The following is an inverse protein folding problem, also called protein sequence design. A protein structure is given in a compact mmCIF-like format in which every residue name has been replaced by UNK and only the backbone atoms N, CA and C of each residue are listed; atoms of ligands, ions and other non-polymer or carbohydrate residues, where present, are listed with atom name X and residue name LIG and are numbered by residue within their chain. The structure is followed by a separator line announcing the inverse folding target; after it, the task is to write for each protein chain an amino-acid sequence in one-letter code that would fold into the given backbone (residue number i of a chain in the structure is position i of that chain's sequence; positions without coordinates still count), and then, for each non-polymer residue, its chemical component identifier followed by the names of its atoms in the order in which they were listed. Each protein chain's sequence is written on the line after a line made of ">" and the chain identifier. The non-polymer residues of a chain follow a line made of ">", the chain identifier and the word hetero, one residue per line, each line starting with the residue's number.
data_IF_969429314037
#
_entry.id   IF_969429314037
#
_cell.length_a   1.000
_cell.length_b   1.000
_cell.length_c   1.000
_cell.angle_alpha   90.00
_cell.angle_beta   90.00
_cell.angle_gamma   90.00
#
_symmetry.space_group_name_H-M   'P 1'
#
loop_
_entity.id
_entity.type
_entity.pdbx_description
1 polymer ?
#
# COMPACT_ATOMS: atom_id res chain seq x y z
N UNK A 1 12.82 13.39 -14.12
CA UNK A 1 12.86 12.15 -12.72
C UNK A 1 11.74 11.33 -13.58
N UNK A 2 12.09 10.06 -13.67
CA UNK A 2 10.91 9.66 -14.02
C UNK A 2 9.76 9.61 -12.93
N UNK A 3 8.48 9.69 -13.52
CA UNK A 3 7.32 9.29 -12.33
C UNK A 3 7.63 8.05 -11.66
N UNK A 4 7.64 8.15 -10.11
CA UNK A 4 7.17 7.12 -9.15
C UNK A 4 6.02 7.22 -9.29
N UNK A 5 4.91 5.49 -9.27
CA UNK A 5 3.88 5.55 -9.03
C UNK A 5 4.09 4.62 -7.35
N UNK A 6 3.34 5.42 -6.63
CA UNK A 6 2.83 4.34 -5.78
C UNK A 6 1.53 3.36 -5.77
N UNK A 7 1.95 2.15 -5.58
CA UNK A 7 1.05 1.03 -5.37
C UNK A 7 0.79 0.59 -4.09
N UNK A 8 -0.65 0.82 -3.92
CA UNK A 8 -0.97 0.61 -2.09
C UNK A 8 -2.05 -0.64 -2.73
N UNK A 9 -2.06 -1.54 -1.50
CA UNK A 9 -3.34 -2.33 -1.03
C UNK A 9 -4.01 -2.17 0.20
N UNK A 10 -5.38 -2.10 -0.02
CA UNK A 10 -6.45 -2.52 1.87
C UNK A 10 -5.96 -3.82 2.45
N UNK A 11 -5.29 -4.21 3.37
CA UNK A 11 -5.86 -4.95 3.99
C UNK A 11 -6.87 -4.87 5.61
N UNK A 12 -8.05 -5.50 5.61
CA UNK A 12 -9.07 -5.40 6.32
C UNK A 12 -8.61 -5.19 7.54
N UNK A 13 -7.51 -6.42 8.48
CA UNK A 13 -7.61 -6.60 9.31
C UNK A 13 -5.72 -6.30 9.56
N UNK A 14 -5.42 -5.80 10.83
CA UNK A 14 -4.26 -6.02 11.00
C UNK A 14 -3.72 -7.62 11.41
N UNK A 15 -2.87 -7.87 10.79
CA UNK A 15 -2.57 -9.35 11.27
C UNK A 15 -0.48 -9.14 11.32
N UNK A 16 -0.28 -9.38 12.20
CA UNK A 16 1.24 -9.59 12.36
C UNK A 16 1.76 -10.42 11.21
N UNK A 17 1.49 -11.28 11.08
CA UNK A 17 2.14 -12.53 10.10
C UNK A 17 1.52 -11.87 8.53
N UNK A 18 0.43 -11.01 8.19
CA UNK A 18 0.60 -10.61 7.31
C UNK A 18 1.60 -9.26 6.83
N UNK A 19 1.56 -8.59 7.55
CA UNK A 19 3.11 -7.37 7.83
C UNK A 19 4.35 -8.08 8.43
N UNK A 20 4.89 -9.27 8.76
CA UNK A 20 5.59 -9.99 8.53
C UNK A 20 5.89 -10.59 7.31
N UNK A 21 5.21 -10.89 7.04
CA UNK A 21 5.25 -11.39 5.57
C UNK A 21 5.59 -10.47 4.27
N UNK A 22 5.37 -9.56 4.47
CA UNK A 22 5.46 -7.77 3.73
C UNK A 22 7.04 -7.81 3.85
N UNK A 23 7.36 -7.33 5.09
CA UNK A 23 8.47 -6.86 5.25
C UNK A 23 9.64 -7.99 5.02
N UNK A 24 9.75 -9.56 5.38
CA UNK A 24 9.99 -10.55 4.73
C UNK A 24 10.74 -10.15 3.13
N UNK A 25 9.40 -10.19 2.22
CA UNK A 25 9.45 -10.79 1.06
C UNK A 25 9.74 -9.04 0.41
N UNK A 26 9.86 -7.97 1.03
CA UNK A 26 10.06 -6.79 -0.05
C UNK A 26 10.47 -5.60 0.99
N UNK A 27 10.86 -5.77 2.10
CA UNK A 27 11.85 -4.68 2.47
C UNK A 27 13.05 -5.51 3.16
N UNK A 28 14.42 -4.37 2.82
CA UNK A 28 16.00 -4.87 2.60
C UNK A 28 16.05 -5.24 4.11
N UNK A 29 16.18 -6.32 4.72
CA UNK A 29 16.74 -6.38 5.98
C UNK A 29 18.32 -6.46 6.34
N UNK A 30 18.99 -5.96 5.58
CA UNK A 30 20.48 -5.49 5.92
C UNK A 30 20.40 -4.25 6.16
N UNK A 31 19.23 -3.05 5.69
CA UNK A 31 19.61 -1.53 6.03
C UNK A 31 19.12 -1.21 7.06
N UNK A 32 20.06 -1.44 8.37
CA UNK A 32 19.63 0.02 9.26
C UNK A 32 19.66 1.12 8.51
N UNK A 33 18.48 1.61 8.37
CA UNK A 33 18.11 2.83 7.20
C UNK A 33 16.83 3.75 7.84
N UNK A 34 17.39 4.18 8.51
CA UNK A 34 16.07 5.34 8.88
C UNK A 34 14.71 5.31 9.00
N UNK A 35 14.29 4.34 8.91
CA UNK A 35 12.57 4.25 8.77
C UNK A 35 12.06 5.31 8.81
N UNK A 36 11.14 6.34 7.76
CA UNK A 36 10.78 7.85 8.31
C UNK A 36 9.47 7.88 8.96
N UNK A 37 9.39 7.55 10.13
CA UNK A 37 7.97 7.46 10.86
C UNK A 37 7.44 9.20 10.62
N UNK A 38 6.41 8.99 9.94
CA UNK A 38 5.30 10.29 9.68
C UNK A 38 4.14 9.96 10.08
N UNK A 39 3.66 10.16 11.22
CA UNK A 39 2.15 9.75 11.82
C UNK A 39 2.09 8.71 11.72
N UNK A 40 0.82 7.80 11.34
CA UNK A 40 0.67 6.11 11.40
C UNK A 40 1.41 5.45 10.20
N UNK A 41 2.23 6.25 9.48
CA UNK A 41 3.30 5.64 8.29
C UNK A 41 4.56 5.41 8.82
N UNK A 42 5.23 4.36 8.03
CA UNK A 42 6.54 3.64 7.76
C UNK A 42 6.92 3.91 6.39
N UNK A 43 7.92 4.95 6.46
CA UNK A 43 8.85 4.57 4.78
C UNK A 43 9.68 3.95 5.15
N UNK A 44 9.97 2.90 4.34
CA UNK A 44 11.06 1.64 4.74
C UNK A 44 11.65 1.22 3.23
N UNK A 45 12.79 0.97 3.65
CA UNK A 45 13.99 0.57 2.05
C UNK A 45 13.65 -0.66 1.38
N UNK A 46 12.72 -0.82 0.42
CA UNK A 46 12.87 -1.64 0.12
C UNK A 46 13.69 -2.68 -0.89
N UNK A 47 13.41 -3.99 -0.82
CA UNK A 47 14.27 -4.95 -1.50
C UNK A 47 14.30 -4.63 -3.26
N UNK A 48 15.04 -4.07 -3.90
CA UNK A 48 15.11 -4.58 -5.64
C UNK A 48 14.76 -5.30 -6.13
N UNK A 49 13.47 -5.14 -7.25
CA UNK A 49 13.76 -3.99 -7.75
C UNK A 49 12.90 -2.53 -7.69
N UNK A 50 12.48 -2.54 -6.30
CA UNK A 50 11.26 -1.73 -5.89
C UNK A 50 11.92 -0.35 -4.91
N UNK A 51 12.01 0.84 -5.53
CA UNK A 51 12.30 2.06 -4.61
C UNK A 51 11.95 2.31 -3.17
N UNK A 52 10.69 1.80 -2.77
CA UNK A 52 10.21 2.12 -0.87
C UNK A 52 9.55 1.37 -1.26
N UNK A 53 9.51 0.53 0.56
CA UNK A 53 8.42 0.22 0.98
C UNK A 53 7.08 1.50 1.84
N UNK A 54 6.32 0.69 2.13
CA UNK A 54 5.54 1.87 2.66
C UNK A 54 4.11 0.97 3.30
N UNK A 55 3.86 1.25 4.84
CA UNK A 55 2.89 0.42 5.41
C UNK A 55 2.48 1.58 6.38
N UNK A 56 1.21 1.52 6.27
CA UNK A 56 0.67 2.25 6.92
C UNK A 56 -0.67 1.71 8.11
N UNK A 57 -0.84 2.16 9.03
CA UNK A 57 -1.95 1.67 10.07
C UNK A 57 -2.80 3.04 9.75
N UNK A 58 -4.54 2.48 9.48
CA UNK A 58 -5.43 3.47 8.96
C UNK A 58 -6.23 3.53 10.49
N UNK A 59 -6.87 4.32 10.30
CA UNK A 59 -7.59 4.92 11.95
C UNK A 59 -8.73 3.92 11.76
N UNK A 60 -9.32 3.44 10.72
CA UNK A 60 -10.20 2.03 10.52
C UNK A 60 -10.18 0.68 11.18
N UNK A 61 -8.75 0.64 11.46
CA UNK A 61 -7.95 -0.91 12.16
C UNK A 61 -7.27 -1.42 10.72
N UNK A 62 -7.62 -1.39 9.79
CA UNK A 62 -6.97 -1.30 8.48
C UNK A 62 -5.66 -1.14 8.66
N UNK A 63 -4.54 -1.96 7.57
CA UNK A 63 -3.47 -1.94 7.35
C UNK A 63 -3.42 -1.43 5.67
N UNK A 64 -2.90 -0.42 4.89
CA UNK A 64 -2.39 0.14 4.21
C UNK A 64 -0.92 -0.65 3.62
N UNK A 65 -0.24 -1.14 2.67
CA UNK A 65 0.77 -1.51 2.59
C UNK A 65 1.33 -1.26 0.82
N UNK A 66 2.03 -0.67 0.99
CA UNK A 66 2.72 -0.18 -0.06
C UNK A 66 4.02 0.00 -1.00
N UNK A 67 4.38 -0.48 -2.46
CA UNK A 67 5.53 -0.39 -2.63
C UNK A 67 5.81 1.09 -3.54
N UNK A 68 6.59 1.42 -4.12
CA UNK A 68 6.90 2.75 -5.26
C UNK A 68 7.92 1.58 -6.23
N UNK A 69 7.49 1.80 -7.57
CA UNK A 69 7.34 1.66 -8.70
C UNK A 69 8.09 2.73 -9.87
N UNK A 70 9.42 2.45 -9.92
CA UNK A 70 9.87 3.30 -11.16
C UNK A 70 10.00 2.77 -12.70
N UNK A 71 9.63 3.20 -13.27
CA UNK A 71 9.86 2.72 -14.81
C UNK A 71 10.28 3.70 -15.85
N UNK A 72 10.53 3.62 -16.94
CA UNK A 72 11.71 4.39 -17.69
C UNK A 72 10.38 5.30 -18.46
N UNK A 73 10.28 6.74 -18.99
CA UNK A 73 9.73 7.87 -19.11
C UNK A 73 8.05 7.88 -19.99
N UNK A 74 8.09 6.67 -19.90
CA UNK A 74 6.53 5.56 -20.66
C UNK A 74 5.47 5.27 -19.50
N UNK A 75 4.51 6.56 -19.61
CA UNK A 75 3.70 6.47 -18.33
C UNK A 75 2.75 4.78 -18.98
N UNK A 76 2.50 4.46 -20.57
CA UNK A 76 1.93 3.40 -20.38
C UNK A 76 2.61 1.83 -19.48
N UNK A 77 4.24 2.15 -19.93
CA UNK A 77 4.56 0.88 -19.18
C UNK A 77 4.30 1.27 -17.39
N UNK A 78 5.49 2.04 -17.42
CA UNK A 78 4.97 2.17 -15.59
C UNK A 78 3.37 2.04 -15.19
N UNK A 79 2.03 1.95 -15.86
CA UNK A 79 0.72 1.62 -15.45
C UNK A 79 1.11 0.38 -15.52
N UNK A 80 1.30 -0.33 -16.54
CA UNK A 80 1.06 -2.00 -16.67
C UNK A 80 2.01 -2.35 -15.86
N UNK A 81 3.42 -2.00 -15.33
CA UNK A 81 3.89 -2.78 -14.00
C UNK A 81 3.28 -2.47 -12.68
N UNK A 82 2.64 -1.18 -12.81
CA UNK A 82 1.91 -1.14 -11.41
C UNK A 82 0.41 -1.80 -11.31
N UNK A 83 -0.25 -2.56 -12.16
CA UNK A 83 -1.36 -3.31 -12.31
C UNK A 83 -1.05 -4.73 -11.86
N UNK A 84 0.41 -4.86 -12.62
CA UNK A 84 0.61 -6.06 -12.44
C UNK A 84 1.18 -6.38 -11.02
N UNK A 85 1.73 -5.47 -10.35
CA UNK A 85 2.08 -4.90 -9.20
C UNK A 85 1.50 -5.03 -7.91
N UNK A 86 -0.02 -4.11 -7.97
CA UNK A 86 -1.06 -4.35 -7.80
C UNK A 86 -1.53 -5.92 -7.30
N UNK A 87 -1.95 -6.57 -8.81
CA UNK A 87 -3.19 -7.18 -9.25
C UNK A 87 -1.89 -8.80 -8.25
N UNK A 88 -0.22 -8.49 -8.08
CA UNK A 88 0.36 -9.86 -6.86
C UNK A 88 -0.50 -9.50 -5.30
N UNK A 89 0.11 -8.22 -5.51
CA UNK A 89 -0.27 -7.76 -3.66
C UNK A 89 -1.59 -7.88 -3.40
N UNK A 90 -2.44 -7.86 -4.18
CA UNK A 90 -3.91 -8.24 -3.71
C UNK A 90 -4.16 -9.86 -3.70
N UNK A 91 -3.28 -10.39 -4.51
CA UNK A 91 -3.48 -12.05 -4.59
C UNK A 91 -3.05 -12.44 -3.04
N UNK A 92 -1.57 -11.94 -2.74
CA UNK A 92 -0.56 -12.46 -1.59
C UNK A 92 -1.01 -12.35 -0.42
N UNK A 93 -2.02 -10.78 -0.34
CA UNK A 93 -2.04 -10.75 0.95
C UNK A 93 -3.57 -10.75 1.37
N UNK A 94 -4.21 -11.11 0.33
CA UNK A 94 -5.73 -11.55 0.01
C UNK A 94 -6.70 -10.06 0.26
N UNK A 95 -6.10 -9.11 -0.21
CA UNK A 95 -6.52 -7.29 -0.10
C UNK A 95 -7.63 -7.70 -0.83
N UNK A 96 -8.67 -6.99 -1.01
CA UNK A 96 -9.68 -6.88 -1.06
C UNK A 96 -9.82 -5.50 -2.43
N UNK A 97 -9.08 -4.31 -2.03
CA UNK A 97 -8.82 -3.68 -2.81
C UNK A 97 -7.69 -2.98 -3.00
N UNK A 98 -6.97 -2.49 -4.21
CA UNK A 98 -5.68 -2.12 -4.77
C UNK A 98 -6.08 -0.09 -5.23
N UNK A 99 -4.94 0.73 -4.89
CA UNK A 99 -4.89 1.84 -5.56
C UNK A 99 -3.49 2.24 -5.86
N UNK A 100 -3.36 2.53 -7.46
CA UNK A 100 -1.81 3.22 -7.89
C UNK A 100 -2.31 4.66 -8.57
N UNK A 101 -0.74 5.49 -8.22
CA UNK A 101 -0.83 6.85 -8.31
C UNK A 101 0.49 7.34 -8.69
N UNK A 102 1.04 8.66 -9.25
CA UNK A 102 1.47 9.58 -8.96
C UNK A 102 1.66 10.37 -8.14
N UNK A 103 3.20 9.76 -7.02
CA UNK A 103 3.40 10.43 -5.69
C UNK A 103 1.80 10.05 -4.70
N UNK A 104 1.39 9.44 -4.71
CA UNK A 104 -0.22 9.15 -3.90
C UNK A 104 0.84 8.96 -3.07
N UNK A 105 -0.05 9.65 -2.04
CA UNK A 105 0.20 9.60 -0.48
C UNK A 105 -0.86 8.29 0.06
N UNK A 106 -0.07 7.65 0.55
CA UNK A 106 -0.30 6.31 1.54
C UNK A 106 -2.02 6.71 2.09
N UNK A 107 -2.61 6.22 2.28
CA UNK A 107 -4.61 6.55 3.11
C UNK A 107 -4.30 6.29 4.58
N UNK A 108 -4.52 7.13 4.80
CA UNK A 108 -4.72 6.63 6.81
C UNK A 108 -6.14 6.77 7.12
N UNK A 109 -7.10 6.66 6.19
CA UNK A 109 -8.41 6.18 6.31
C UNK A 109 -9.22 5.85 5.13
N UNK A 110 -10.09 5.33 5.53
CA UNK A 110 -11.28 5.08 4.07
C UNK A 110 -11.93 6.25 3.38
N UNK A 111 -11.64 7.16 4.11
CA UNK A 111 -11.93 8.76 3.41
C UNK A 111 -11.08 8.94 2.35
N UNK A 112 -9.99 8.96 2.78
CA UNK A 112 -8.27 9.35 2.45
C UNK A 112 -8.01 8.14 1.11
N UNK A 113 -8.94 6.95 0.94
CA UNK A 113 -8.55 5.86 0.20
C UNK A 113 -9.68 6.21 -0.92
N UNK A 114 -11.02 6.74 -0.79
CA UNK A 114 -11.63 6.91 -1.62
C UNK A 114 -11.45 8.30 -2.21
N UNK A 115 -10.52 8.95 -1.96
CA UNK A 115 -9.87 10.27 -2.59
C UNK A 115 -9.30 10.14 -4.17
N UNK A 116 -9.31 10.45 -5.45
CA UNK A 116 -9.38 10.04 -6.35
C UNK A 116 -8.17 10.79 -7.26
N UNK A 117 -8.04 11.77 -6.80
CA UNK A 117 -7.52 13.06 -7.16
C UNK A 117 -6.35 12.93 -7.49
N UNK A 118 -5.88 11.82 -7.02
CA UNK A 118 -4.34 11.33 -7.63
C UNK A 118 -4.33 9.93 -8.42
N UNK A 119 -5.58 9.20 -8.20
CA UNK A 119 -5.44 7.88 -8.63
C UNK A 119 -5.50 7.47 -9.97
N UNK A 120 -4.49 7.03 -10.35
CA UNK A 120 -4.66 6.38 -11.84
C UNK A 120 -4.78 4.75 -11.87
N UNK A 121 -5.07 3.85 -11.15
CA UNK A 121 -5.44 2.73 -11.05
C UNK A 121 -5.70 2.08 -10.18
N UNK A 122 -7.76 1.33 -9.78
CA UNK A 122 -8.21 0.92 -8.77
C UNK A 122 -8.28 -0.45 -9.22
N UNK A 123 -8.35 -1.05 -8.27
CA UNK A 123 -9.12 -2.63 -8.72
C UNK A 123 -9.76 -2.74 -6.84
N UNK A 124 -10.92 -3.33 -6.71
CA UNK A 124 -11.88 -3.66 -6.04
C UNK A 124 -12.30 -2.24 -4.84
N UNK A 125 -12.63 -2.66 -3.99
CA UNK A 125 -13.56 -1.90 -2.86
C UNK A 125 -13.02 -2.15 -1.49
N UNK A 126 -12.59 -1.58 -0.55
CA UNK A 126 -12.55 -1.90 0.85
C UNK A 126 -13.36 -2.35 1.51
N UNK A 127 -14.09 -3.48 2.47
CA UNK A 127 -15.10 -3.74 2.85
C UNK A 127 -15.81 -2.93 3.98
N UNK A 128 -16.67 -2.38 3.82
CA UNK A 128 -17.18 -1.67 4.94
C UNK A 128 -16.26 -1.96 6.37
N UNK A 129 -16.64 -0.92 7.37
CA UNK A 129 -16.02 -1.06 8.66
C UNK A 129 -17.13 -2.28 8.95
N UNK A 130 -16.41 -3.00 9.95
CA UNK A 130 -17.36 -4.34 10.35
C UNK A 130 -18.08 -3.43 11.31
N UNK A 131 -19.37 -3.87 11.44
CA UNK A 131 -20.25 -3.27 12.30
C UNK A 131 -19.55 -3.90 13.70
N UNK A 132 -18.99 -3.01 14.54
CA UNK A 132 -18.43 -3.21 15.71
C UNK A 132 -19.49 -3.86 16.61
N UNK A 133 -18.89 -5.06 17.03
CA UNK A 133 -20.47 -5.78 18.11
C UNK A 133 -20.32 -4.90 19.36
N UNK A 134 -21.95 -4.28 18.59
CA UNK A 134 -22.39 -3.63 19.62
C UNK A 134 -22.47 -4.79 20.90
N UNK A 135 -21.78 -4.47 21.72
CA UNK A 135 -22.24 -5.08 22.98
C UNK A 135 -23.01 -4.70 23.90
N UNK A 136 -24.39 -5.39 24.26
CA UNK A 136 -25.32 -5.01 24.71
C UNK A 136 -24.57 -5.14 26.12
N UNK A 137 -25.28 -3.79 26.61
CA UNK A 137 -25.12 -2.90 27.80
C UNK A 137 -26.05 -3.74 28.82
#
# INVERSE_FOLDING_TARGET
>A
MPPCLDVYVWVPERNPETLGRFVDDYVDGDGCGDGQRHGRTRYLRARAPHHQAIITSTRDGATVLGLSVDAPDDLPAVLSLAEDLMGRLLRQFSAPAGRAGVELPPAEDRSEWHDDALVLLRIGEPPPPEAGFQRPS
#
